data_IF_376620231093
#
_entry.id   IF_376620231093
#
_cell.length_a   1.000
_cell.length_b   1.000
_cell.length_c   1.000
_cell.angle_alpha   90.00
_cell.angle_beta   90.00
_cell.angle_gamma   90.00
#
_symmetry.space_group_name_H-M   'P 1'
#
loop_
_entity.id
_entity.type
_entity.pdbx_description
1 polymer ?
#
# COMPACT_ATOMS: atom_id res chain seq x y z
N UNK A 1 16.82 -26.36 -85.42
CA UNK A 1 15.17 -25.89 -85.40
C UNK A 1 15.10 -25.65 -83.98
N UNK A 2 14.52 -24.97 -83.93
CA UNK A 2 13.73 -23.92 -82.33
C UNK A 2 13.68 -24.59 -80.85
N UNK A 3 14.28 -24.56 -80.13
CA UNK A 3 14.65 -24.70 -78.93
C UNK A 3 14.00 -23.17 -77.72
N UNK A 4 13.56 -24.52 -76.68
CA UNK A 4 13.22 -23.40 -75.98
C UNK A 4 12.84 -21.68 -75.76
N UNK A 5 11.76 -21.61 -75.32
CA UNK A 5 11.22 -20.40 -74.42
C UNK A 5 11.86 -20.21 -73.35
N UNK A 6 12.32 -19.25 -73.27
CA UNK A 6 12.27 -19.00 -71.32
C UNK A 6 11.16 -17.82 -71.24
N UNK A 7 10.67 -17.93 -70.22
CA UNK A 7 9.67 -17.30 -69.98
C UNK A 7 10.14 -16.22 -68.70
N UNK A 8 10.38 -15.32 -68.60
CA UNK A 8 10.60 -13.93 -67.46
C UNK A 8 9.11 -14.55 -66.21
N UNK A 9 9.26 -14.53 -65.56
CA UNK A 9 7.88 -14.50 -64.59
C UNK A 9 8.40 -13.44 -63.77
N UNK A 10 7.61 -12.05 -64.01
CA UNK A 10 7.57 -11.08 -63.28
C UNK A 10 6.94 -11.32 -61.64
N UNK A 11 7.78 -11.45 -61.20
CA UNK A 11 6.95 -11.77 -59.33
C UNK A 11 6.74 -9.93 -58.59
N UNK A 12 5.49 -9.63 -59.09
CA UNK A 12 5.07 -8.35 -58.64
C UNK A 12 4.74 -8.86 -56.69
N UNK A 13 5.87 -8.53 -55.81
CA UNK A 13 5.51 -8.26 -54.60
C UNK A 13 4.45 -7.26 -54.13
N UNK A 14 3.00 -8.11 -53.84
CA UNK A 14 2.07 -7.14 -53.38
C UNK A 14 2.26 -6.86 -51.89
N UNK A 15 2.55 -5.79 -51.58
CA UNK A 15 3.05 -5.25 -49.71
C UNK A 15 1.57 -5.11 -49.79
N UNK A 16 0.84 -6.22 -49.21
CA UNK A 16 -0.21 -6.38 -48.42
C UNK A 16 -0.16 -5.67 -47.17
N UNK A 17 -0.28 -4.23 -47.14
CA UNK A 17 -0.78 -3.41 -46.30
C UNK A 17 -1.18 -3.65 -45.24
N UNK A 18 -1.18 -4.21 -43.96
CA UNK A 18 -2.02 -4.61 -42.23
C UNK A 18 -2.63 -3.47 -42.24
N UNK A 19 -3.64 -3.15 -42.85
CA UNK A 19 -4.88 -1.94 -42.21
C UNK A 19 -5.70 -2.48 -41.19
N UNK A 20 -5.25 -1.61 -40.25
CA UNK A 20 -5.71 -2.08 -38.67
C UNK A 20 -7.31 -2.10 -39.04
N UNK A 21 -8.03 -3.37 -38.06
CA UNK A 21 -9.10 -3.55 -38.47
C UNK A 21 -10.07 -2.27 -38.18
N UNK A 22 -11.51 -1.57 -39.05
CA UNK A 22 -12.10 -0.65 -39.17
C UNK A 22 -12.90 0.31 -37.98
N UNK A 23 -12.81 -0.75 -36.72
CA UNK A 23 -13.61 -0.66 -35.24
C UNK A 23 -12.47 0.18 -34.65
N UNK A 24 -11.14 -0.06 -35.05
CA UNK A 24 -10.05 0.76 -33.98
C UNK A 24 -10.04 2.01 -35.00
N UNK A 25 -10.15 1.92 -36.05
CA UNK A 25 -10.11 3.30 -36.62
C UNK A 25 -11.03 4.24 -36.18
N UNK A 26 -12.43 3.71 -36.19
CA UNK A 26 -13.57 4.72 -35.75
C UNK A 26 -13.21 5.00 -34.30
N UNK A 27 -13.07 4.17 -33.38
CA UNK A 27 -12.74 4.32 -31.72
C UNK A 27 -12.01 5.35 -31.75
N UNK A 28 -10.86 5.57 -32.20
CA UNK A 28 -9.69 6.73 -32.42
C UNK A 28 -10.20 7.84 -33.18
N UNK A 29 -11.04 7.64 -33.96
CA UNK A 29 -11.42 8.98 -34.26
C UNK A 29 -12.83 9.70 -33.54
N UNK A 30 -13.33 8.44 -32.61
CA UNK A 30 -14.49 9.16 -31.85
C UNK A 30 -14.13 9.90 -30.38
N UNK A 31 -12.54 8.92 -30.42
CA UNK A 31 -12.04 9.40 -28.86
C UNK A 31 -11.31 10.96 -29.28
N UNK A 32 -10.61 11.30 -30.07
CA UNK A 32 -10.10 12.21 -30.39
C UNK A 32 -11.48 13.38 -30.47
N UNK A 33 -12.41 13.16 -31.07
CA UNK A 33 -13.30 13.85 -30.88
C UNK A 33 -14.16 14.50 -29.65
N UNK A 34 -14.22 13.42 -28.44
CA UNK A 34 -14.73 13.70 -26.91
C UNK A 34 -13.69 14.64 -26.45
N UNK A 35 -12.54 14.16 -26.76
CA UNK A 35 -10.91 14.81 -26.19
C UNK A 35 -11.24 16.54 -26.46
N UNK A 36 -11.12 16.51 -27.90
CA UNK A 36 -11.51 18.00 -28.01
C UNK A 36 -13.12 18.77 -27.11
N UNK A 37 -13.84 17.70 -26.85
CA UNK A 37 -15.02 18.58 -26.43
C UNK A 37 -14.56 18.52 -25.06
N UNK A 38 -13.95 17.74 -24.34
CA UNK A 38 -12.92 17.89 -23.19
C UNK A 38 -11.74 18.95 -23.14
N UNK A 39 -11.37 19.28 -23.58
CA UNK A 39 -10.56 20.49 -24.13
C UNK A 39 -11.38 21.85 -24.14
N UNK A 40 -12.42 21.97 -24.85
CA UNK A 40 -13.07 23.13 -24.89
C UNK A 40 -13.94 23.49 -23.50
N UNK A 41 -14.16 22.23 -22.98
CA UNK A 41 -14.81 22.54 -21.42
C UNK A 41 -14.13 23.25 -20.39
N UNK A 42 -12.35 22.63 -20.64
CA UNK A 42 -11.15 22.84 -19.71
C UNK A 42 -11.08 24.17 -20.12
N UNK A 43 -11.13 24.76 -21.33
CA UNK A 43 -10.50 26.35 -21.93
C UNK A 43 -12.07 27.33 -21.27
N UNK A 44 -13.10 26.70 -21.27
CA UNK A 44 -14.44 27.16 -20.20
C UNK A 44 -13.83 27.47 -19.29
N UNK A 45 -13.55 26.56 -18.42
CA UNK A 45 -12.85 26.28 -17.13
C UNK A 45 -11.96 27.55 -16.65
N UNK A 46 -11.21 27.67 -17.56
CA UNK A 46 -9.85 28.64 -17.26
C UNK A 46 -10.71 30.18 -17.22
N UNK A 47 -11.00 29.86 -18.03
CA UNK A 47 -11.94 31.74 -18.33
C UNK A 47 -12.99 32.17 -17.50
N UNK A 48 -13.58 30.77 -16.67
CA UNK A 48 -14.98 31.52 -15.81
C UNK A 48 -14.00 32.09 -14.29
N UNK A 49 -14.55 32.96 -13.45
CA UNK A 49 -14.47 33.48 -12.54
C UNK A 49 -14.87 33.29 -11.46
N UNK A 50 -16.27 32.19 -11.21
CA UNK A 50 -16.84 31.47 -10.69
C UNK A 50 -16.41 30.05 -10.19
N UNK A 51 -16.08 29.98 -8.87
CA UNK A 51 -15.31 28.19 -8.29
C UNK A 51 -16.58 27.40 -8.75
N UNK A 52 -17.88 28.05 -8.26
CA UNK A 52 -19.01 27.09 -8.49
C UNK A 52 -18.96 26.18 -9.80
N UNK A 53 -18.97 27.12 -11.10
CA UNK A 53 -18.47 27.57 -12.38
C UNK A 53 -17.59 26.29 -12.72
N UNK A 54 -16.67 27.08 -12.50
CA UNK A 54 -15.23 25.98 -12.39
C UNK A 54 -15.52 24.48 -12.08
N UNK A 55 -15.58 24.48 -10.79
CA UNK A 55 -15.90 23.83 -10.65
C UNK A 55 -16.75 22.32 -11.15
N UNK A 56 -17.79 22.81 -12.12
CA UNK A 56 -18.60 21.95 -12.51
C UNK A 56 -18.28 21.46 -13.99
N UNK A 57 -17.72 22.55 -14.89
CA UNK A 57 -16.91 22.25 -16.19
C UNK A 57 -15.69 21.61 -16.17
N UNK A 58 -14.77 21.78 -14.50
CA UNK A 58 -13.59 20.44 -14.30
C UNK A 58 -14.55 18.96 -14.14
N UNK A 59 -15.42 18.81 -13.35
CA UNK A 59 -16.03 17.86 -13.55
C UNK A 59 -16.86 17.11 -15.15
N UNK A 60 -17.18 18.10 -15.33
CA UNK A 60 -17.27 17.49 -16.72
C UNK A 60 -16.74 17.32 -17.76
N UNK A 61 -15.38 17.40 -18.06
CA UNK A 61 -14.10 17.26 -18.63
C UNK A 61 -13.58 16.01 -17.87
N UNK A 62 -13.65 16.05 -16.69
CA UNK A 62 -12.96 14.42 -16.06
C UNK A 62 -13.85 13.24 -16.86
N UNK A 63 -15.99 13.61 -16.63
CA UNK A 63 -16.20 12.44 -17.43
C UNK A 63 -16.33 12.75 -18.69
N UNK A 64 -15.53 13.16 -19.63
CA UNK A 64 -15.30 12.92 -21.06
C UNK A 64 -13.97 11.95 -21.55
N UNK A 65 -13.14 12.81 -20.81
CA UNK A 65 -11.60 11.74 -20.49
C UNK A 65 -12.17 10.52 -19.93
N UNK A 66 -12.65 10.21 -18.92
CA UNK A 66 -12.86 9.11 -18.47
C UNK A 66 -13.98 7.99 -19.21
N UNK A 67 -14.92 8.59 -19.83
CA UNK A 67 -15.46 8.11 -20.77
C UNK A 67 -14.71 7.22 -22.07
N UNK A 68 -13.75 8.36 -22.65
CA UNK A 68 -12.30 7.55 -23.28
C UNK A 68 -11.53 6.34 -22.88
N UNK A 69 -11.49 6.85 -21.90
CA UNK A 69 -10.90 5.62 -21.36
C UNK A 69 -11.76 4.15 -20.93
N UNK A 70 -12.59 4.33 -20.42
CA UNK A 70 -13.81 3.29 -20.48
C UNK A 70 -14.40 2.40 -20.88
N UNK A 71 -14.66 3.62 -22.02
CA UNK A 71 -15.71 2.91 -23.69
C UNK A 71 -14.76 2.99 -24.78
N UNK A 72 -14.00 3.57 -24.93
CA UNK A 72 -12.41 3.48 -26.30
C UNK A 72 -11.18 2.84 -26.16
N UNK A 73 -11.17 1.92 -25.37
CA UNK A 73 -9.65 1.52 -24.60
C UNK A 73 -8.69 0.93 -25.49
N UNK A 74 -9.16 0.92 -27.25
CA UNK A 74 -8.37 0.48 -28.31
C UNK A 74 -7.93 1.53 -28.74
N UNK A 75 -8.11 3.00 -28.55
CA UNK A 75 -7.81 4.22 -28.84
C UNK A 75 -6.63 4.71 -28.36
N UNK A 76 -5.68 4.95 -29.37
CA UNK A 76 -3.94 4.98 -29.13
C UNK A 76 -4.50 6.73 -27.51
N UNK A 77 -5.33 6.95 -28.10
CA UNK A 77 -5.70 8.63 -26.82
C UNK A 77 -6.17 7.43 -25.16
N UNK A 78 -6.53 6.59 -25.46
CA UNK A 78 -7.52 6.17 -24.51
C UNK A 78 -5.65 5.61 -23.41
N UNK A 79 -4.87 4.58 -24.89
CA UNK A 79 -3.61 4.57 -23.67
C UNK A 79 -2.67 5.97 -23.84
N UNK A 80 -2.69 6.94 -23.90
CA UNK A 80 -2.01 8.16 -23.88
C UNK A 80 -2.33 8.23 -22.31
N UNK A 81 -3.67 8.63 -22.31
CA UNK A 81 -4.43 9.07 -20.91
C UNK A 81 -4.27 8.55 -19.60
N UNK A 82 -4.00 7.04 -20.25
CA UNK A 82 -3.80 5.65 -19.30
C UNK A 82 -2.44 5.87 -18.45
N UNK A 83 -1.75 6.18 -19.43
CA UNK A 83 0.05 6.07 -19.10
C UNK A 83 0.55 7.39 -18.99
N UNK A 84 -0.57 8.18 -18.41
CA UNK A 84 -0.05 9.66 -18.40
C UNK A 84 1.07 10.08 -19.12
N UNK A 85 0.43 9.56 -20.31
CA UNK A 85 1.39 10.63 -21.75
C UNK A 85 1.30 11.88 -22.11
N UNK A 86 1.60 12.73 -22.21
CA UNK A 86 0.99 14.01 -22.68
C UNK A 86 0.62 14.10 -24.27
N UNK A 87 -0.68 14.92 -24.21
CA UNK A 87 -1.50 14.90 -25.52
C UNK A 87 -1.42 16.06 -26.12
N UNK A 88 -0.04 16.44 -26.49
CA UNK A 88 0.17 17.97 -26.87
C UNK A 88 0.43 18.62 -25.60
N UNK A 89 0.10 20.05 -24.97
CA UNK A 89 0.92 20.59 -23.77
C UNK A 89 -0.35 20.26 -22.77
N UNK A 90 -1.07 18.79 -22.53
CA UNK A 90 -1.88 18.99 -22.05
C UNK A 90 -1.46 17.51 -20.81
N UNK A 91 -1.44 17.64 -19.80
CA UNK A 91 -0.89 16.29 -18.43
C UNK A 91 -2.28 15.95 -18.26
N UNK A 92 -2.89 15.13 -18.09
CA UNK A 92 -4.13 14.08 -17.71
C UNK A 92 -3.74 13.80 -15.92
N UNK A 93 -2.47 14.06 -15.49
CA UNK A 93 -2.12 13.33 -13.93
C UNK A 93 -2.49 14.98 -13.51
N UNK A 94 -1.84 16.50 -13.67
CA UNK A 94 -1.99 17.50 -13.28
C UNK A 94 -3.39 17.86 -13.22
N UNK A 95 -3.83 17.62 -14.26
CA UNK A 95 -5.60 17.48 -14.69
C UNK A 95 -6.13 16.70 -13.30
N UNK A 96 -6.07 15.87 -13.26
CA UNK A 96 -6.64 14.83 -11.96
C UNK A 96 -6.59 15.14 -10.76
N UNK A 97 -4.94 15.82 -10.64
CA UNK A 97 -4.65 16.71 -9.36
C UNK A 97 -5.53 17.68 -9.18
N UNK A 98 -5.87 18.57 -10.16
CA UNK A 98 -6.74 19.66 -9.93
C UNK A 98 -8.33 19.49 -9.95
N UNK A 99 -8.54 18.52 -10.25
CA UNK A 99 -10.10 17.83 -9.91
C UNK A 99 -9.98 17.40 -8.32
N UNK A 100 -8.88 16.41 -8.14
CA UNK A 100 -8.65 15.83 -6.28
C UNK A 100 -8.61 17.57 -5.61
N UNK A 101 -8.06 18.66 -6.14
CA UNK A 101 -8.04 19.98 -5.44
C UNK A 101 -9.61 20.39 -4.82
N UNK A 102 -10.44 20.46 -5.43
CA UNK A 102 -12.02 20.96 -5.44
C UNK A 102 -12.74 20.56 -4.39
N UNK A 103 -11.52 18.45 -3.62
CA UNK A 103 -12.34 18.53 -2.32
C UNK A 103 -11.61 19.99 -1.35
N UNK A 104 -10.87 20.78 -1.43
CA UNK A 104 -10.98 21.84 -0.87
C UNK A 104 -11.62 22.67 -1.15
N UNK A 105 -13.11 23.16 -1.51
CA UNK A 105 -13.57 23.82 -1.10
C UNK A 105 -14.45 24.13 0.53
N UNK A 106 -14.51 22.87 0.77
CA UNK A 106 -14.05 22.89 2.20
C UNK A 106 -12.84 22.93 3.06
N UNK A 107 -12.33 23.78 3.14
CA UNK A 107 -10.85 23.88 3.92
C UNK A 107 -10.60 23.01 5.58
N UNK A 108 -11.64 23.11 5.56
CA UNK A 108 -12.16 21.67 7.28
C UNK A 108 -12.21 20.31 6.95
N UNK A 109 -12.53 20.42 5.69
CA UNK A 109 -13.07 18.50 5.25
C UNK A 109 -11.49 18.06 5.48
N UNK A 110 -11.83 16.56 6.05
CA UNK A 110 -11.01 15.82 5.70
C UNK A 110 -10.20 15.03 4.17
N UNK A 111 -11.22 15.12 3.58
CA UNK A 111 -10.82 15.19 1.67
C UNK A 111 -9.94 16.60 1.69
N UNK A 112 -10.00 17.69 2.10
CA UNK A 112 -9.06 18.81 1.33
C UNK A 112 -7.77 18.74 2.50
N UNK A 113 -8.04 18.05 3.50
CA UNK A 113 -6.37 17.60 4.51
C UNK A 113 -5.91 16.68 3.76
N UNK A 114 -6.20 15.77 3.62
CA UNK A 114 -5.49 14.43 2.58
C UNK A 114 -5.06 14.96 1.28
N UNK A 115 -5.25 15.72 0.35
CA UNK A 115 -5.05 16.30 -0.95
C UNK A 115 -3.88 17.12 -0.50
N UNK A 116 -3.91 17.63 0.68
CA UNK A 116 -3.06 19.02 1.17
C UNK A 116 -2.39 18.01 1.62
N UNK A 117 -2.14 16.83 2.39
CA UNK A 117 -1.17 16.24 2.93
C UNK A 117 0.07 15.32 1.69
N UNK A 118 -1.43 15.05 0.34
CA UNK A 118 -0.39 14.16 -0.96
C UNK A 118 0.53 15.10 -1.45
N UNK A 119 0.29 16.37 -1.55
CA UNK A 119 0.78 17.52 -1.82
C UNK A 119 2.08 17.48 -1.31
N UNK A 120 2.44 17.09 0.14
CA UNK A 120 3.66 17.83 0.88
C UNK A 120 4.52 16.24 0.35
N UNK A 121 4.07 15.08 0.33
CA UNK A 121 4.52 13.84 0.36
C UNK A 121 5.56 14.13 -1.12
N UNK A 122 6.62 13.40 -0.74
CA UNK A 122 8.60 13.44 -1.76
C UNK A 122 7.57 12.80 -2.90
N UNK A 123 7.60 12.77 -4.78
CA UNK A 123 6.73 12.34 -5.63
C UNK A 123 7.44 10.63 -5.46
N UNK A 124 6.99 9.77 -5.91
CA UNK A 124 7.17 8.22 -6.32
C UNK A 124 8.38 8.14 -7.08
N UNK A 125 9.49 8.16 -6.80
CA UNK A 125 10.58 7.27 -7.70
C UNK A 125 10.29 6.08 -8.23
N UNK A 126 11.02 5.96 -9.23
CA UNK A 126 10.74 4.08 -9.79
C UNK A 126 12.18 4.03 -10.46
N UNK A 127 12.30 2.69 -10.32
CA UNK A 127 11.81 1.66 -9.98
C UNK A 127 11.72 2.24 -8.00
N UNK A 128 10.43 1.48 -7.81
CA UNK A 128 10.54 1.88 -6.25
C UNK A 128 11.42 1.18 -5.30
N UNK A 129 12.37 1.76 -5.19
CA UNK A 129 13.68 1.34 -4.52
C UNK A 129 13.88 1.64 -3.16
N UNK A 130 12.39 2.49 -2.25
CA UNK A 130 12.72 2.59 -1.24
C UNK A 130 11.69 2.85 0.01
N UNK A 131 11.55 2.47 1.09
CA UNK A 131 10.49 2.47 1.88
C UNK A 131 9.16 3.97 1.78
N UNK A 132 8.06 3.33 1.27
CA UNK A 132 7.41 4.73 1.51
C UNK A 132 6.35 4.63 2.06
N UNK A 133 6.30 4.87 3.41
CA UNK A 133 5.13 4.84 4.29
C UNK A 133 4.73 5.57 4.50
N UNK A 134 4.69 7.02 4.11
CA UNK A 134 4.15 8.22 3.54
C UNK A 134 2.95 8.23 3.17
N UNK A 135 3.19 7.52 1.81
CA UNK A 135 1.89 7.15 1.01
C UNK A 135 1.16 5.92 0.99
N UNK A 136 2.13 4.98 1.62
CA UNK A 136 0.96 3.71 2.23
C UNK A 136 0.04 3.85 3.36
N UNK A 137 0.76 4.69 4.20
CA UNK A 137 -0.47 5.54 5.05
C UNK A 137 -1.17 6.76 4.84
N UNK A 138 -0.99 6.95 3.78
CA UNK A 138 -1.85 7.76 3.29
C UNK A 138 -3.35 7.41 2.41
N UNK A 139 -2.69 6.12 1.66
CA UNK A 139 -3.54 5.26 1.32
C UNK A 139 -4.82 4.59 2.44
N UNK A 140 -4.28 4.24 3.53
CA UNK A 140 -4.92 3.48 4.73
C UNK A 140 -6.03 5.10 5.25
N UNK A 141 -5.43 6.39 5.53
CA UNK A 141 -6.30 7.51 5.87
C UNK A 141 -7.29 7.38 4.79
N UNK A 142 -6.85 7.57 3.34
CA UNK A 142 -7.92 7.72 2.67
C UNK A 142 -9.11 6.13 2.19
N UNK A 143 -8.29 5.37 2.42
CA UNK A 143 -9.57 4.17 2.87
C UNK A 143 -10.64 4.52 3.93
N UNK A 144 -10.11 5.10 5.39
CA UNK A 144 -10.33 4.99 6.64
C UNK A 144 -12.11 6.26 6.33
N UNK A 145 -11.35 7.25 5.12
CA UNK A 145 -12.21 8.44 5.93
C UNK A 145 -12.68 8.38 4.33
N UNK A 146 -12.92 7.57 3.77
CA UNK A 146 -14.12 6.97 2.83
C UNK A 146 -13.81 6.91 1.23
N UNK A 147 -12.71 7.48 0.57
CA UNK A 147 -11.91 7.62 -0.67
C UNK A 147 -11.33 6.37 -0.73
N UNK A 148 -11.94 5.24 -1.22
CA UNK A 148 -11.96 4.17 -1.31
C UNK A 148 -11.36 3.95 -2.83
N UNK A 149 -11.36 5.08 -3.68
CA UNK A 149 -10.96 4.89 -5.07
C UNK A 149 -9.53 5.40 -5.02
N UNK A 150 -9.11 6.50 -4.42
CA UNK A 150 -7.64 6.35 -4.29
C UNK A 150 -6.67 5.58 -3.84
N UNK A 151 -7.24 4.28 -2.71
CA UNK A 151 -6.45 3.60 -2.40
C UNK A 151 -5.67 3.11 -3.56
N UNK A 152 -6.38 1.83 -4.08
CA UNK A 152 -6.00 0.97 -5.07
C UNK A 152 -4.64 2.25 -5.73
N UNK A 153 -4.72 3.46 -6.29
CA UNK A 153 -3.82 3.90 -7.38
C UNK A 153 -2.26 4.33 -6.35
N UNK A 154 -2.97 4.11 -5.09
CA UNK A 154 -1.37 4.33 -4.37
C UNK A 154 -1.06 3.46 -3.81
N UNK A 155 -1.43 1.62 -3.87
CA UNK A 155 -1.32 0.60 -3.29
C UNK A 155 -0.45 0.16 -4.70
N UNK A 156 -0.92 0.17 -5.64
CA UNK A 156 -0.99 -0.88 -6.74
C UNK A 156 0.54 -0.73 -7.41
N UNK A 157 1.25 0.16 -7.50
CA UNK A 157 2.60 0.58 -7.74
C UNK A 157 3.80 -0.43 -6.80
N UNK A 158 3.32 -0.34 -5.77
CA UNK A 158 3.94 -0.73 -4.49
C UNK A 158 3.64 -2.35 -4.67
N UNK A 159 2.73 -3.10 -5.20
CA UNK A 159 2.57 -4.31 -4.99
C UNK A 159 3.45 -4.56 -6.72
N UNK A 160 3.18 -4.05 -7.66
CA UNK A 160 4.11 -4.56 -8.53
C UNK A 160 5.67 -4.47 -8.31
N UNK A 161 6.09 -3.26 -7.69
CA UNK A 161 7.53 -3.77 -7.47
C UNK A 161 7.67 -4.72 -6.82
N UNK A 162 6.90 -5.12 -5.78
CA UNK A 162 7.57 -6.82 -5.00
C UNK A 162 6.88 -7.69 -5.77
N UNK A 163 6.25 -7.80 -6.99
CA UNK A 163 5.70 -8.70 -8.21
C UNK A 163 7.16 -9.15 -9.11
N UNK A 164 7.73 -7.67 -9.39
CA UNK A 164 9.11 -7.94 -10.14
C UNK A 164 10.57 -8.43 -9.24
N UNK A 165 10.24 -8.49 -7.71
CA UNK A 165 11.37 -8.84 -6.80
C UNK A 165 11.79 -7.77 -6.72
N UNK A 166 11.73 -6.55 -6.33
CA UNK A 166 12.75 -5.63 -5.92
C UNK A 166 13.34 -5.70 -4.30
N UNK A 167 11.95 -6.62 -3.84
CA UNK A 167 12.62 -7.62 -2.43
C UNK A 167 13.05 -8.71 -2.28
N UNK A 168 13.96 -9.03 -3.90
CA UNK A 168 15.15 -10.35 -2.97
C UNK A 168 16.74 -10.14 -2.77
N UNK A 169 17.37 -8.30 -2.89
CA UNK A 169 18.17 -8.25 -2.23
C UNK A 169 18.37 -7.96 -0.77
N UNK A 170 17.35 -7.33 -0.29
CA UNK A 170 17.29 -6.48 1.13
C UNK A 170 15.88 -6.54 1.70
N UNK A 171 15.63 -7.49 2.92
CA UNK A 171 14.54 -7.69 3.41
C UNK A 171 13.49 -6.80 4.14
N UNK A 172 13.77 -5.61 3.96
CA UNK A 172 12.83 -4.86 4.75
C UNK A 172 12.58 -3.15 4.20
N UNK A 173 12.64 -3.43 2.74
CA UNK A 173 12.71 -1.91 2.29
C UNK A 173 11.32 -1.18 1.57
N UNK A 174 10.44 -1.63 2.04
CA UNK A 174 8.64 -1.49 1.59
C UNK A 174 7.67 -2.64 2.08
N UNK A 175 8.19 -2.81 3.28
CA UNK A 175 6.86 -4.16 3.87
C UNK A 175 5.98 -3.72 4.15
N UNK A 176 5.37 -2.20 4.57
CA UNK A 176 4.62 -2.18 5.10
C UNK A 176 2.95 -2.22 4.13
N UNK A 177 3.04 -2.33 2.54
CA UNK A 177 2.20 -2.81 1.76
C UNK A 177 1.43 -4.02 2.18
N UNK A 178 1.61 -5.29 3.01
CA UNK A 178 0.96 -5.61 3.80
C UNK A 178 0.14 -5.10 5.10
N UNK A 179 0.86 -4.66 5.63
CA UNK A 179 -0.20 -3.73 6.49
C UNK A 179 -0.92 -3.06 6.14
N UNK A 180 -0.69 -2.07 4.78
CA UNK A 180 -1.70 -1.59 4.08
C UNK A 180 -3.06 -2.00 3.14
N UNK A 181 -2.41 -3.40 2.54
CA UNK A 181 -4.13 -4.02 2.40
C UNK A 181 -4.61 -4.59 3.25
N UNK A 182 -4.26 -5.20 4.19
CA UNK A 182 -4.76 -5.32 5.37
C UNK A 182 -5.94 -4.64 5.95
N UNK A 183 -5.58 -3.14 6.22
CA UNK A 183 -6.11 -2.35 7.37
C UNK A 183 -7.03 -1.51 5.93
N UNK A 184 -6.90 -1.90 4.86
CA UNK A 184 -7.75 -1.38 3.56
C UNK A 184 -8.79 -2.55 3.21
N UNK A 185 -8.58 -3.40 3.48
CA UNK A 185 -9.66 -4.47 3.47
C UNK A 185 -9.21 -5.62 2.90
N UNK A 186 -7.83 -5.94 2.21
CA UNK A 186 -7.68 -6.99 1.05
C UNK A 186 -6.35 -7.67 2.15
N UNK A 187 -7.23 -8.50 2.94
CA UNK A 187 -6.51 -9.23 4.18
C UNK A 187 -5.51 -10.54 3.69
N UNK A 188 -6.71 -11.08 2.47
CA UNK A 188 -6.41 -12.47 1.53
C UNK A 188 -4.94 -11.70 0.83
N UNK A 189 -5.00 -10.54 -0.10
CA UNK A 189 -3.66 -10.25 -0.50
C UNK A 189 -2.14 -9.67 0.05
N UNK A 190 -2.93 -9.65 1.62
CA UNK A 190 -1.71 -9.28 2.67
C UNK A 190 -0.74 -10.51 3.16
N UNK A 191 -2.06 -11.32 3.36
CA UNK A 191 -1.32 -13.11 3.67
C UNK A 191 -0.76 -13.38 2.55
N UNK A 192 -1.31 -13.23 1.20
CA UNK A 192 -0.22 -13.92 0.12
C UNK A 192 1.27 -13.05 -0.08
N UNK A 193 0.72 -11.91 -0.35
CA UNK A 193 2.06 -10.92 0.06
C UNK A 193 3.23 -11.62 1.31
N UNK A 194 2.65 -11.13 2.61
CA UNK A 194 3.35 -12.01 3.55
C UNK A 194 3.96 -13.14 3.79
N UNK A 195 3.08 -13.91 3.75
CA UNK A 195 4.02 -15.63 3.45
C UNK A 195 5.09 -16.20 2.05
N UNK A 196 4.97 -14.93 1.36
CA UNK A 196 6.38 -15.25 0.82
C UNK A 196 7.55 -14.40 0.84
N UNK A 197 6.99 -14.03 2.09
CA UNK A 197 9.00 -13.02 3.01
C UNK A 197 9.43 -14.45 3.94
N UNK A 198 10.71 -14.09 3.01
CA UNK A 198 11.71 -15.11 4.07
C UNK A 198 12.77 -14.99 5.24
N UNK A 199 12.32 -13.33 5.62
CA UNK A 199 12.76 -12.38 6.59
C UNK A 199 12.09 -12.79 7.44
N UNK A 200 12.20 -12.93 8.80
CA UNK A 200 11.77 -13.29 9.75
C UNK A 200 11.06 -12.13 10.56
N UNK A 201 11.71 -11.33 10.80
CA UNK A 201 11.36 -10.44 11.49
C UNK A 201 9.75 -9.63 11.07
N UNK A 202 10.50 -9.13 9.63
CA UNK A 202 9.16 -8.75 8.16
C UNK A 202 7.90 -9.28 8.15
N UNK A 203 7.74 -10.96 7.93
CA UNK A 203 6.71 -11.72 8.26
C UNK A 203 6.26 -11.75 9.39
N UNK A 204 7.01 -11.78 10.96
CA UNK A 204 6.46 -11.77 11.92
C UNK A 204 5.30 -10.62 12.07
N UNK A 205 6.11 -9.57 12.02
CA UNK A 205 5.48 -7.72 11.95
C UNK A 205 4.36 -7.91 11.23
N UNK A 206 4.34 -8.60 9.61
CA UNK A 206 3.12 -8.41 9.21
C UNK A 206 2.10 -9.20 9.93
N UNK A 207 2.36 -10.58 9.67
CA UNK A 207 1.02 -11.60 10.56
C UNK A 207 0.95 -11.14 11.58
N UNK A 208 1.08 -10.81 12.79
CA UNK A 208 0.80 -9.37 13.75
C UNK A 208 0.04 -8.36 13.38
N UNK A 209 0.54 -7.47 12.18
CA UNK A 209 -0.31 -6.60 11.88
C UNK A 209 -1.49 -6.36 11.31
N UNK A 210 -1.55 -7.44 10.53
CA UNK A 210 -2.67 -8.09 9.86
C UNK A 210 -3.79 -9.11 10.82
N UNK A 211 -3.18 -9.47 11.44
CA UNK A 211 -3.93 -9.61 12.88
C UNK A 211 -4.64 -9.02 13.63
N UNK A 212 -4.27 -7.96 13.94
CA UNK A 212 -4.50 -6.59 14.58
C UNK A 212 -5.84 -6.04 13.30
N UNK A 213 -5.50 -5.55 12.05
CA UNK A 213 -6.66 -5.23 11.56
C UNK A 213 -7.31 -5.83 11.29
N UNK A 214 -7.21 -7.66 11.58
CA UNK A 214 -8.48 -8.62 11.37
C UNK A 214 -9.55 -8.00 12.68
N UNK A 215 -8.60 -7.93 13.44
CA UNK A 215 -9.67 -7.79 15.14
C UNK A 215 -10.42 -6.35 14.94
N UNK A 216 -9.63 -5.41 14.04
CA UNK A 216 -10.38 -3.78 14.20
C UNK A 216 -11.76 -4.31 13.23
N UNK A 217 -11.71 -5.12 12.29
CA UNK A 217 -12.44 -5.49 11.33
C UNK A 217 -13.56 -6.04 11.78
N UNK A 218 -13.58 -6.95 13.31
CA UNK A 218 -14.00 -7.61 13.64
C UNK A 218 -14.41 -9.21 13.40
N UNK A 219 -12.95 -9.65 12.77
CA UNK A 219 -12.72 -10.77 12.09
C UNK A 219 -11.56 -11.57 13.34
N UNK A 220 -12.10 -11.53 14.37
CA UNK A 220 -11.50 -11.88 16.02
C UNK A 220 -10.97 -13.80 15.38
N UNK A 221 -12.34 -14.17 15.37
CA UNK A 221 -11.26 -15.81 14.77
C UNK A 221 -10.32 -15.95 14.05
N UNK A 222 -10.56 -15.28 13.19
CA UNK A 222 -9.24 -15.42 11.74
C UNK A 222 -7.75 -14.51 12.02
N UNK A 223 -8.32 -13.73 13.39
CA UNK A 223 -7.13 -13.23 13.63
C UNK A 223 -5.93 -13.87 14.94
N UNK A 224 -6.95 -14.61 15.47
CA UNK A 224 -6.75 -16.02 16.28
C UNK A 224 -5.65 -16.68 15.89
N UNK A 225 -6.22 -17.49 14.79
CA UNK A 225 -5.42 -18.23 13.83
C UNK A 225 -4.23 -17.56 13.19
N UNK A 226 -4.31 -16.40 12.75
CA UNK A 226 -2.94 -15.79 12.62
C UNK A 226 -2.10 -15.54 13.98
N UNK A 227 -2.64 -15.28 14.69
CA UNK A 227 -1.63 -15.01 15.69
C UNK A 227 -0.85 -16.24 16.00
N UNK A 228 -1.75 -17.72 15.95
CA UNK A 228 -1.03 -18.92 15.98
C UNK A 228 0.29 -19.37 14.74
N UNK A 229 -0.41 -18.47 13.81
CA UNK A 229 0.44 -18.85 12.80
C UNK A 229 1.92 -18.27 12.80
N UNK A 230 1.81 -16.98 13.42
CA UNK A 230 3.01 -16.24 13.83
C UNK A 230 3.93 -16.67 14.97
N UNK A 231 3.30 -17.30 15.73
CA UNK A 231 3.85 -18.22 16.36
C UNK A 231 4.82 -19.48 16.36
N UNK A 232 3.57 -20.77 15.29
CA UNK A 232 4.93 -21.06 14.87
C UNK A 232 5.87 -21.22 13.75
N UNK A 233 5.48 -20.12 13.19
CA UNK A 233 6.55 -19.29 12.33
C UNK A 233 7.74 -19.07 12.87
N UNK A 234 7.56 -18.36 14.03
CA UNK A 234 8.67 -17.55 15.08
C UNK A 234 9.37 -18.86 15.23
N UNK A 235 8.89 -19.55 16.20
CA UNK A 235 9.70 -21.02 16.85
C UNK A 235 10.14 -21.57 15.53
N UNK A 236 9.88 -22.19 14.77
CA UNK A 236 10.25 -22.32 13.66
C UNK A 236 11.38 -22.10 12.89
N UNK A 237 11.64 -20.82 12.47
CA UNK A 237 12.63 -20.41 11.98
C UNK A 237 13.18 -19.68 13.46
N UNK A 238 13.35 -20.11 14.47
CA UNK A 238 14.46 -19.46 15.69
C UNK A 238 14.28 -17.97 16.15
N UNK A 239 13.05 -17.31 15.39
CA UNK A 239 12.85 -16.06 15.84
C UNK A 239 12.48 -15.24 17.10
N UNK A 240 13.63 -15.25 18.02
CA UNK A 240 12.91 -14.95 19.66
C UNK A 240 12.84 -13.65 19.93
N UNK A 241 13.42 -13.01 18.86
CA UNK A 241 12.84 -11.52 19.01
C UNK A 241 11.80 -10.90 18.87
N UNK A 242 10.71 -11.67 17.69
CA UNK A 242 9.85 -11.21 17.49
C UNK A 242 8.82 -11.80 17.97
N UNK A 243 9.47 -13.01 19.34
CA UNK A 243 7.95 -13.66 20.15
C UNK A 243 7.19 -12.66 20.76
N UNK A 244 7.60 -11.77 21.38
CA UNK A 244 7.30 -10.77 22.05
C UNK A 244 6.56 -9.95 21.15
N UNK A 245 6.23 -9.72 19.74
CA UNK A 245 5.14 -9.34 18.91
C UNK A 245 4.21 -10.47 19.01
N UNK A 246 4.55 -11.73 18.90
CA UNK A 246 3.45 -12.53 18.84
C UNK A 246 2.49 -12.90 20.15
N UNK A 247 3.39 -12.77 21.07
CA UNK A 247 2.92 -12.53 22.68
C UNK A 247 1.62 -11.40 22.69
N UNK A 248 1.73 -9.84 21.96
CA UNK A 248 0.85 -8.98 21.81
C UNK A 248 -0.20 -9.48 20.84
N UNK A 249 0.38 -9.88 19.70
CA UNK A 249 -0.98 -10.53 18.84
C UNK A 249 -1.89 -10.98 18.93
N UNK A 250 -1.06 -12.35 20.41
CA UNK A 250 -2.04 -13.31 21.48
C UNK A 250 -2.88 -12.76 22.15
N UNK A 251 -2.89 -11.56 23.07
CA UNK A 251 -3.55 -10.79 23.38
C UNK A 251 -4.91 -9.94 22.54
N UNK A 252 -4.12 -8.87 21.90
CA UNK A 252 -4.97 -8.53 21.24
C UNK A 252 -6.50 -9.75 20.22
N UNK A 253 -5.85 -10.63 20.10
CA UNK A 253 -7.24 -11.59 19.89
C UNK A 253 -7.95 -12.22 21.24
N UNK A 254 -7.34 -11.96 22.52
CA UNK A 254 -8.12 -12.65 23.62
C UNK A 254 -7.55 -13.80 23.81
N UNK A 255 -6.47 -14.04 23.57
CA UNK A 255 -5.68 -15.31 24.05
C UNK A 255 -4.87 -15.12 24.88
N UNK A 256 -4.89 -14.62 26.30
CA UNK A 256 -4.31 -14.19 27.47
C UNK A 256 -3.11 -15.25 27.71
N UNK A 257 -3.82 -16.38 28.37
CA UNK A 257 -3.15 -17.96 28.30
C UNK A 257 -2.20 -17.94 27.88
N UNK A 258 -2.42 -18.25 26.43
CA UNK A 258 -1.39 -18.83 25.48
C UNK A 258 -0.44 -17.49 25.35
N UNK A 259 -0.47 -16.13 25.41
CA UNK A 259 0.52 -14.90 25.45
C UNK A 259 1.24 -15.19 26.31
N UNK A 260 0.58 -15.13 27.70
CA UNK A 260 1.29 -15.73 29.07
C UNK A 260 2.65 -16.58 29.31
N UNK A 261 2.10 -17.41 28.59
CA UNK A 261 2.82 -18.89 28.53
C UNK A 261 4.12 -18.56 27.57
N UNK A 262 3.54 -18.42 26.24
CA UNK A 262 4.69 -18.10 25.28
C UNK A 262 5.43 -16.94 25.47
N UNK A 263 5.00 -15.83 26.29
CA UNK A 263 5.97 -14.80 26.62
C UNK A 263 7.09 -15.11 28.00
N UNK A 264 6.42 -15.85 29.02
CA UNK A 264 7.41 -16.51 30.16
C UNK A 264 8.30 -17.23 29.91
N UNK A 265 7.87 -18.70 28.46
CA UNK A 265 9.02 -19.55 28.17
C UNK A 265 9.93 -18.19 27.29
N UNK A 266 9.45 -17.49 26.31
CA UNK A 266 10.70 -16.56 25.63
C UNK A 266 11.26 -15.66 26.60
N UNK A 267 11.02 -14.99 27.79
CA UNK A 267 11.61 -14.05 28.84
C UNK A 267 12.76 -15.84 29.77
N UNK A 268 12.24 -16.71 30.13
CA UNK A 268 13.35 -17.88 30.61
C UNK A 268 13.88 -17.76 29.85
N UNK A 269 14.06 -18.36 28.54
CA UNK A 269 14.83 -18.80 27.25
C UNK A 269 15.89 -17.72 27.20
N UNK A 270 15.69 -16.50 26.87
CA UNK A 270 16.51 -15.05 26.87
C UNK A 270 17.41 -15.05 27.82
N UNK A 271 16.32 -14.60 29.08
CA UNK A 271 17.37 -14.40 30.39
C UNK A 271 18.16 -15.56 30.87
N UNK A 272 18.16 -16.72 30.61
CA UNK A 272 19.18 -17.75 30.47
C UNK A 272 20.26 -17.92 29.94
N UNK A 273 20.42 -17.68 28.68
CA UNK A 273 21.13 -17.00 27.85
C UNK A 273 21.92 -16.47 28.11
N UNK A 274 21.43 -15.33 28.44
CA UNK A 274 22.07 -13.79 28.82
C UNK A 274 22.53 -13.50 30.32
N UNK A 275 22.48 -14.51 31.13
CA UNK A 275 22.86 -14.31 32.76
C UNK A 275 24.75 -13.80 32.83
N UNK A 276 25.21 -13.96 31.84
CA UNK A 276 26.74 -13.52 31.88
C UNK A 276 27.31 -12.20 30.97
N UNK A 277 26.02 -11.68 30.22
CA UNK A 277 26.03 -10.69 29.53
C UNK A 277 25.17 -9.39 29.95
N UNK A 278 25.38 -8.91 31.22
CA UNK A 278 24.52 -7.78 32.03
C UNK A 278 24.20 -6.21 30.76
N UNK A 279 24.25 -6.46 29.78
CA UNK A 279 24.57 -4.99 28.90
C UNK A 279 23.73 -4.92 27.79
N UNK A 280 23.64 -5.97 27.11
CA UNK A 280 22.55 -6.48 26.04
C UNK A 280 21.73 -7.16 25.73
N UNK A 281 20.33 -6.93 26.63
CA UNK A 281 18.97 -7.47 26.33
C UNK A 281 18.62 -6.81 26.13
N UNK A 282 17.44 -7.80 24.95
CA UNK A 282 16.01 -7.76 25.23
C UNK A 282 15.04 -6.87 24.36
N UNK A 283 15.03 -7.08 23.34
CA UNK A 283 13.50 -6.58 22.35
C UNK A 283 12.92 -5.41 23.01
N UNK A 284 12.49 -4.25 22.40
CA UNK A 284 11.50 -3.61 22.92
C UNK A 284 9.70 -4.09 22.74
N UNK A 285 9.67 -5.26 21.74
CA UNK A 285 8.46 -5.82 21.83
C UNK A 285 8.01 -6.86 23.41
N UNK A 286 9.10 -7.15 23.81
CA UNK A 286 9.25 -7.99 25.62
C UNK A 286 9.12 -6.89 25.96
N UNK A 287 9.08 -5.94 26.17
CA UNK A 287 9.14 -4.97 27.12
C UNK A 287 7.50 -4.42 27.45
N UNK A 288 7.33 -4.37 26.01
CA UNK A 288 5.83 -3.52 25.64
C UNK A 288 4.76 -5.09 25.80
N UNK A 289 5.46 -6.10 25.37
CA UNK A 289 4.53 -7.40 25.71
C UNK A 289 4.06 -7.53 27.38
N UNK A 290 5.27 -7.53 28.20
CA UNK A 290 5.14 -7.40 29.39
C UNK A 290 4.27 -6.27 30.56
N UNK A 291 4.24 -5.19 29.41
CA UNK A 291 3.20 -4.00 30.16
C UNK A 291 2.04 -4.70 29.95
N UNK A 292 1.82 -4.99 28.89
CA UNK A 292 0.42 -5.63 28.34
C UNK A 292 -0.09 -6.73 28.79
N UNK A 293 0.66 -7.80 29.49
CA UNK A 293 0.39 -8.59 30.63
C UNK A 293 -0.24 -8.37 31.89
N UNK A 294 0.41 -6.91 32.05
CA UNK A 294 0.29 -6.10 33.42
C UNK A 294 1.23 -6.65 34.52
N UNK A 295 2.31 -6.75 33.98
CA UNK A 295 3.70 -7.16 35.29
C UNK A 295 4.19 -5.76 35.02
N UNK A 296 4.36 -4.88 35.89
CA UNK A 296 4.69 -3.86 35.90
C UNK A 296 6.26 -3.67 36.13
N UNK A 297 6.70 -4.71 37.13
CA UNK A 297 8.16 -4.80 37.72
C UNK A 297 9.41 -5.44 36.60
N UNK A 298 8.22 -6.42 36.15
CA UNK A 298 8.82 -7.09 34.79
C UNK A 298 9.05 -6.03 33.54
N UNK A 299 8.29 -5.18 33.03
CA UNK A 299 8.01 -4.36 31.97
C UNK A 299 9.18 -3.32 32.32
N UNK A 300 9.24 -2.36 33.40
CA UNK A 300 10.06 -1.64 33.64
C UNK A 300 11.34 -2.24 33.70
N UNK A 301 11.81 -3.40 34.02
CA UNK A 301 12.51 -4.34 34.31
C UNK A 301 13.47 -3.95 32.88
N UNK A 302 12.82 -5.03 31.79
CA UNK A 302 12.92 -5.06 30.43
C UNK A 302 12.79 -3.89 30.07
N UNK A 303 12.04 -2.72 30.58
CA UNK A 303 12.77 -1.34 29.59
C UNK A 303 13.84 -0.34 29.98
N UNK A 304 14.45 -1.07 31.18
CA UNK A 304 16.07 -0.33 31.37
C UNK A 304 17.13 -1.11 30.70
N UNK A 305 16.85 -2.09 30.39
CA UNK A 305 17.96 -2.90 29.65
C UNK A 305 17.98 -2.93 27.97
N UNK A 306 16.31 -2.43 27.36
CA UNK A 306 16.23 -1.86 25.66
C UNK A 306 17.26 -0.90 25.61
N UNK A 307 18.04 -0.77 24.36
CA UNK A 307 19.07 0.49 23.79
C UNK A 307 18.09 1.14 23.47
N UNK A 308 18.71 2.45 23.81
CA UNK A 308 18.51 3.70 23.59
C UNK A 308 17.83 4.23 22.03
N UNK A 309 17.47 3.16 21.39
CA UNK A 309 17.21 3.22 19.74
C UNK A 309 15.34 3.04 19.31
N UNK A 310 14.66 2.91 20.57
CA UNK A 310 13.58 3.50 19.80
C UNK A 310 12.76 4.50 21.00
N UNK A 311 12.39 5.82 20.64
CA UNK A 311 11.66 6.82 21.33
C UNK A 311 10.48 6.68 21.40
N UNK A 312 9.89 5.60 21.12
CA UNK A 312 8.70 4.92 20.71
C UNK A 312 8.05 3.84 21.87
N UNK A 313 9.04 2.97 22.72
CA UNK A 313 9.04 1.86 23.42
C UNK A 313 8.70 2.38 25.00
N UNK A 314 9.43 3.09 25.46
CA UNK A 314 9.17 4.06 26.70
C UNK A 314 7.59 4.43 26.80
N UNK A 315 7.39 5.76 25.66
CA UNK A 315 5.92 5.71 25.80
C UNK A 315 4.66 4.87 26.04
N UNK A 316 5.61 3.79 25.15
CA UNK A 316 4.23 2.81 24.88
C UNK A 316 4.30 1.85 26.37
N UNK A 317 4.96 1.59 26.92
CA UNK A 317 4.96 0.69 28.03
C UNK A 317 4.28 1.16 29.19
N UNK A 318 4.82 2.74 29.26
CA UNK A 318 4.49 3.40 30.35
C UNK A 318 2.50 3.64 30.35
N UNK A 319 2.45 3.73 28.67
CA UNK A 319 0.76 3.97 28.72
C UNK A 319 0.13 2.89 28.62
N UNK A 320 0.51 1.74 28.30
CA UNK A 320 0.05 0.43 28.45
C UNK A 320 -0.33 0.39 30.41
N UNK A 321 1.01 0.31 30.95
CA UNK A 321 0.88 0.22 32.93
C UNK A 321 -0.18 0.79 33.23
N UNK A 322 -0.07 2.69 32.69
CA UNK A 322 -1.29 3.42 33.04
C UNK A 322 -2.46 3.10 32.88
N UNK A 323 -2.70 2.48 31.62
CA UNK A 323 -4.10 1.93 31.15
C UNK A 323 -4.53 0.77 32.19
N UNK A 324 -3.85 0.22 32.67
CA UNK A 324 -4.25 -0.96 33.17
C UNK A 324 -4.53 -0.49 34.79
N UNK A 325 -3.88 0.59 35.38
CA UNK A 325 -3.66 1.32 36.99
C UNK A 325 -5.19 1.72 36.79
N UNK A 326 -5.93 2.25 35.81
CA UNK A 326 -6.74 3.15 35.49
C UNK A 326 -8.18 2.17 35.34
N UNK A 327 -7.95 0.85 35.41
CA UNK A 327 -9.32 0.13 35.06
C UNK A 327 -9.61 -0.19 37.20
N UNK A 328 -11.01 0.20 36.91
CA UNK A 328 -11.43 0.05 38.73
C UNK A 328 -11.68 -1.32 38.74
#
# INVERSE_FOLDING_TARGET
>A
MSGCRAGILLLVLLVWGWSAPAAAQDQSAQANRQFVQAMQVLQRADSTYDAQEQAKLLLEADRLLTDIITRLPESNLAVQLITNQFVGDFDYGDFKARIRGLACNDATANACLLHRVEGLIAPIEYPIAAPRWDWLSLAVAQYHLGDKGRVRPIIAPFLQALRRGAGKQEASQDLFVGRALALTGEAELALQVTRGINDCSTRVYNLADIAEALVWQGSTGRAAELAEEAAEYARAQSCAWELGLVAQALLHVGNEARARTLFLNTVEEQFSRFKDKRGNCCPPELAVAAGDLGDPNLALGLLRTVQEESPWTVPQVLGRLGARGRRP
#
